data_IF_506050848959
#
_entry.id   IF_506050848959
#
_cell.length_a   1.000
_cell.length_b   1.000
_cell.length_c   1.000
_cell.angle_alpha   90.00
_cell.angle_beta   90.00
_cell.angle_gamma   90.00
#
_symmetry.space_group_name_H-M   'P 1'
#
loop_
_entity.id
_entity.type
_entity.pdbx_description
1 polymer ?
#
# COMPACT_ATOMS: atom_id res chain seq x y z
N UNK A 1 -20.24 -23.18 -3.65
CA UNK A 1 -18.59 -22.60 -2.87
C UNK A 1 -18.96 -21.17 -2.23
N UNK A 2 -19.99 -20.81 -1.65
CA UNK A 2 -20.47 -19.01 -1.23
C UNK A 2 -19.65 -18.80 -0.35
N UNK A 3 -19.30 -19.99 0.40
CA UNK A 3 -18.21 -19.27 2.13
C UNK A 3 -16.76 -19.67 1.72
N UNK A 4 -15.91 -19.55 0.98
CA UNK A 4 -15.21 -19.74 0.15
C UNK A 4 -14.64 -18.18 0.29
N UNK A 5 -13.18 -18.22 0.52
CA UNK A 5 -12.24 -16.84 0.58
C UNK A 5 -12.10 -15.98 -0.61
N UNK A 6 -12.67 -16.45 -1.51
CA UNK A 6 -12.66 -16.24 -3.17
C UNK A 6 -13.59 -15.40 -3.11
N UNK A 7 -14.83 -15.99 -2.88
CA UNK A 7 -16.17 -15.48 -2.83
C UNK A 7 -16.02 -13.84 -1.75
N UNK A 8 -15.86 -14.65 -0.34
CA UNK A 8 -15.94 -13.58 0.19
C UNK A 8 -15.38 -12.26 -0.12
N UNK A 9 -14.05 -12.33 -0.62
CA UNK A 9 -13.00 -10.90 -1.80
C UNK A 9 -13.76 -10.53 -2.38
N UNK A 10 -14.64 -11.02 -3.76
CA UNK A 10 -15.36 -10.41 -5.03
C UNK A 10 -16.40 -10.13 -4.70
N UNK A 11 -17.10 -10.26 -3.43
CA UNK A 11 -18.42 -9.57 -2.73
C UNK A 11 -17.60 -8.37 -2.11
N UNK A 12 -16.73 -8.16 -2.15
CA UNK A 12 -16.26 -6.93 -1.75
C UNK A 12 -15.91 -5.34 -2.66
N UNK A 13 -16.07 -5.75 -4.26
CA UNK A 13 -16.01 -5.30 -5.03
C UNK A 13 -17.03 -4.55 -5.62
N UNK A 14 -16.65 -2.84 -5.42
CA UNK A 14 -17.95 -2.63 -6.43
C UNK A 14 -17.87 -2.81 -7.68
N UNK A 15 -18.96 -2.04 -8.75
CA UNK A 15 -18.93 -2.47 -9.91
C UNK A 15 -17.79 -1.86 -10.71
N UNK A 16 -17.12 -0.61 -10.34
CA UNK A 16 -15.96 -0.34 -10.86
C UNK A 16 -14.67 -1.27 -10.98
N UNK A 17 -14.41 -2.05 -9.70
CA UNK A 17 -13.44 -2.62 -9.38
C UNK A 17 -13.79 -3.91 -9.42
N UNK A 18 -15.02 -4.09 -10.25
CA UNK A 18 -15.55 -5.52 -11.08
C UNK A 18 -14.69 -5.46 -12.16
N UNK A 19 -15.14 -4.45 -12.79
CA UNK A 19 -14.84 -4.21 -14.34
C UNK A 19 -13.27 -4.30 -14.26
N UNK A 20 -12.21 -3.20 -13.43
CA UNK A 20 -10.85 -3.08 -13.62
C UNK A 20 -10.31 -4.68 -13.39
N UNK A 21 -11.15 -5.06 -12.39
CA UNK A 21 -10.47 -6.42 -11.80
C UNK A 21 -10.63 -7.52 -13.24
N UNK A 22 -11.96 -7.49 -13.92
CA UNK A 22 -11.56 -8.32 -15.32
C UNK A 22 -10.81 -7.94 -16.33
N UNK A 23 -10.08 -7.09 -16.19
CA UNK A 23 -9.20 -6.57 -17.39
C UNK A 23 -7.94 -6.69 -16.50
N UNK A 24 -7.58 -6.78 -15.60
CA UNK A 24 -6.69 -7.64 -14.38
C UNK A 24 -6.22 -8.86 -14.95
N UNK A 25 -7.31 -9.37 -14.57
CA UNK A 25 -7.27 -11.19 -15.29
C UNK A 25 -6.84 -11.02 -16.91
N UNK A 26 -7.74 -10.44 -17.34
CA UNK A 26 -7.22 -10.49 -18.96
C UNK A 26 -5.95 -10.14 -19.54
N UNK A 27 -5.41 -9.29 -18.25
CA UNK A 27 -3.98 -8.83 -18.79
C UNK A 27 -2.86 -10.15 -19.02
N UNK A 28 -2.00 -10.06 -20.30
CA UNK A 28 -1.10 -10.74 -20.14
C UNK A 28 -0.18 -10.63 -19.23
N UNK A 29 0.31 -9.23 -18.72
CA UNK A 29 1.08 -8.95 -17.69
C UNK A 29 1.23 -9.07 -16.40
N UNK A 30 -0.56 -9.66 -15.67
CA UNK A 30 -0.56 -9.76 -14.75
C UNK A 30 -0.65 -11.04 -14.40
N UNK A 31 -1.65 -11.81 -15.73
CA UNK A 31 -1.99 -13.05 -15.73
C UNK A 31 -1.61 -13.70 -17.40
N UNK A 32 -1.28 -14.95 -16.82
CA UNK A 32 -0.84 -16.06 -17.97
C UNK A 32 -1.48 -16.90 -18.18
N UNK A 33 -2.66 -16.88 -17.90
CA UNK A 33 -3.78 -18.18 -17.37
C UNK A 33 -4.65 -17.90 -17.54
N UNK A 34 -4.81 -17.55 -19.09
CA UNK A 34 -5.99 -17.16 -19.57
C UNK A 34 -7.63 -18.24 -19.58
N UNK A 35 -7.36 -19.50 -18.78
CA UNK A 35 -8.73 -20.21 -18.10
C UNK A 35 -9.05 -19.92 -16.62
N UNK A 36 -8.24 -18.44 -16.39
CA UNK A 36 -9.03 -18.04 -15.24
C UNK A 36 -10.31 -16.81 -15.13
N UNK A 37 -10.11 -16.54 -16.57
CA UNK A 37 -11.28 -15.34 -16.89
C UNK A 37 -12.21 -15.94 -17.23
N UNK A 38 -12.46 -17.23 -18.01
CA UNK A 38 -13.97 -17.96 -17.96
C UNK A 38 -14.64 -18.20 -16.73
N UNK A 39 -14.06 -18.60 -15.18
CA UNK A 39 -14.68 -18.65 -13.92
C UNK A 39 -15.09 -17.38 -13.29
N UNK A 40 -13.95 -16.14 -13.36
CA UNK A 40 -14.50 -14.83 -12.87
C UNK A 40 -15.73 -14.36 -14.05
N UNK A 41 -15.90 -14.89 -15.42
CA UNK A 41 -16.79 -14.33 -16.03
C UNK A 41 -17.90 -14.71 -16.04
N UNK A 42 -17.85 -16.20 -15.44
CA UNK A 42 -19.23 -16.90 -14.72
C UNK A 42 -19.94 -16.48 -13.00
N UNK A 43 -18.56 -16.00 -12.37
CA UNK A 43 -18.81 -15.32 -11.12
C UNK A 43 -19.40 -14.17 -10.89
N UNK A 44 -18.93 -13.49 -11.81
CA UNK A 44 -19.62 -11.87 -11.92
C UNK A 44 -20.66 -11.58 -11.53
N UNK A 45 -21.80 -12.25 -12.71
CA UNK A 45 -23.25 -11.84 -12.43
C UNK A 45 -24.13 -12.58 -11.25
N UNK A 46 -22.92 -13.23 -10.40
CA UNK A 46 -23.69 -13.51 -8.89
C UNK A 46 -22.82 -12.91 -7.84
N UNK A 47 -22.57 -11.58 -8.01
CA UNK A 47 -21.74 -11.33 -6.90
C UNK A 47 -23.22 -10.21 -6.24
N UNK A 48 -23.96 -10.07 -7.07
CA UNK A 48 -25.01 -8.81 -6.35
C UNK A 48 -26.42 -9.38 -5.38
N UNK A 49 -26.18 -10.72 -6.04
CA UNK A 49 -27.86 -11.77 -5.35
C UNK A 49 -26.91 -13.36 -4.73
N UNK A 50 -25.68 -13.54 -5.14
CA UNK A 50 -25.46 -15.08 -4.43
C UNK A 50 -26.61 -15.48 -3.72
N UNK A 51 -27.14 -16.57 -5.21
CA UNK A 51 -27.95 -17.56 -5.03
C UNK A 51 -27.24 -19.06 -4.64
N UNK A 52 -27.26 -19.56 -3.71
CA UNK A 52 -26.69 -20.79 -3.31
C UNK A 52 -26.23 -21.87 -4.03
N UNK A 53 -27.72 -22.06 -5.05
CA UNK A 53 -27.71 -23.13 -5.86
C UNK A 53 -26.96 -23.16 -7.27
N UNK A 54 -26.77 -21.18 -7.39
CA UNK A 54 -25.93 -20.70 -8.47
C UNK A 54 -23.91 -20.86 -8.26
N UNK A 55 -24.20 -20.80 -7.08
CA UNK A 55 -22.65 -21.49 -6.54
C UNK A 55 -22.01 -22.66 -6.22
N UNK A 56 -22.84 -23.50 -6.69
CA UNK A 56 -22.85 -25.17 -6.95
C UNK A 56 -21.29 -25.22 -7.54
N UNK A 57 -20.24 -26.35 -7.52
CA UNK A 57 -19.29 -26.24 -8.00
C UNK A 57 -19.16 -26.88 -9.39
N UNK A 58 -19.60 -28.04 -9.15
CA UNK A 58 -20.62 -28.88 -10.28
C UNK A 58 -21.28 -27.38 -11.56
N UNK A 59 -22.31 -26.75 -11.28
CA UNK A 59 -22.67 -25.97 -12.37
C UNK A 59 -22.10 -24.79 -12.69
N UNK A 60 -21.37 -23.83 -11.27
CA UNK A 60 -20.26 -23.10 -11.75
C UNK A 60 -19.21 -24.01 -13.10
N UNK A 61 -18.42 -24.90 -12.57
CA UNK A 61 -17.40 -25.13 -13.55
C UNK A 61 -18.05 -25.87 -14.83
N UNK A 62 -18.94 -26.35 -15.01
CA UNK A 62 -19.75 -26.55 -16.56
C UNK A 62 -19.84 -25.43 -17.09
N UNK A 63 -20.43 -24.65 -16.76
CA UNK A 63 -20.84 -22.96 -16.98
C UNK A 63 -19.49 -22.24 -17.43
N UNK A 64 -18.59 -22.45 -16.81
CA UNK A 64 -17.00 -21.46 -17.29
C UNK A 64 -16.21 -22.58 -18.14
N UNK A 65 -16.35 -23.49 -17.91
CA UNK A 65 -16.07 -24.38 -18.66
C UNK A 65 -16.26 -25.62 -19.35
N UNK A 66 -17.32 -24.98 -20.98
CA UNK A 66 -18.15 -25.86 -21.41
C UNK A 66 -17.52 -27.09 -22.11
N UNK A 67 -17.73 -27.96 -22.07
CA UNK A 67 -16.93 -29.55 -22.77
C UNK A 67 -15.35 -29.96 -21.65
N UNK A 68 -15.39 -29.52 -20.82
CA UNK A 68 -14.48 -30.14 -20.03
C UNK A 68 -15.34 -30.66 -18.44
N UNK A 69 -14.96 -32.46 -18.55
CA UNK A 69 -15.91 -33.46 -17.12
C UNK A 69 -15.44 -32.37 -16.17
N UNK A 70 -16.76 -32.58 -15.14
CA UNK A 70 -16.16 -31.97 -13.57
C UNK A 70 -15.08 -32.53 -13.21
N UNK A 71 -13.73 -31.86 -12.62
CA UNK A 71 -12.96 -32.24 -11.61
C UNK A 71 -12.95 -30.72 -10.43
N UNK A 72 -13.14 -31.43 -9.17
CA UNK A 72 -13.01 -30.84 -7.85
C UNK A 72 -12.08 -30.40 -7.60
N UNK A 73 -10.59 -30.64 -8.30
CA UNK A 73 -9.08 -30.38 -7.76
C UNK A 73 -8.98 -29.20 -8.73
N UNK A 74 -9.51 -29.57 -10.41
CA UNK A 74 -9.02 -28.29 -11.13
C UNK A 74 -9.84 -27.32 -10.92
N UNK A 75 -11.23 -27.30 -10.27
CA UNK A 75 -11.91 -26.49 -10.11
C UNK A 75 -11.23 -25.56 -8.72
N UNK A 76 -10.68 -26.07 -7.30
CA UNK A 76 -9.80 -26.17 -6.33
C UNK A 76 -9.28 -24.98 -7.17
N UNK A 77 -7.91 -25.16 -7.98
CA UNK A 77 -6.83 -24.76 -7.54
C UNK A 77 -7.17 -23.40 -8.77
N UNK A 78 -7.98 -23.75 -10.07
CA UNK A 78 -8.61 -22.51 -10.35
C UNK A 78 -8.99 -20.73 -9.73
N UNK A 79 -9.81 -21.57 -8.42
CA UNK A 79 -10.13 -20.83 -7.62
C UNK A 79 -9.03 -20.37 -6.23
N UNK A 80 -7.53 -20.86 -6.41
CA UNK A 80 -6.87 -20.13 -5.60
C UNK A 80 -6.00 -19.54 -6.72
N UNK A 81 -5.87 -19.95 -7.78
CA UNK A 81 -5.48 -18.44 -8.45
C UNK A 81 -5.72 -17.38 -8.46
N UNK A 82 -7.04 -17.58 -9.02
CA UNK A 82 -8.25 -16.55 -8.77
C UNK A 82 -8.30 -15.61 -7.73
N UNK A 83 -8.35 -16.35 -6.87
CA UNK A 83 -8.15 -15.78 -5.10
C UNK A 83 -7.00 -14.94 -5.47
N UNK A 84 -5.53 -15.36 -5.34
CA UNK A 84 -4.53 -14.70 -5.46
C UNK A 84 -4.83 -13.25 -6.39
N UNK A 85 -5.03 -12.89 -7.88
CA UNK A 85 -4.94 -12.62 -8.47
C UNK A 85 -5.70 -11.15 -8.37
N UNK A 86 -7.01 -12.00 -7.13
CA UNK A 86 -8.02 -10.80 -6.22
C UNK A 86 -7.25 -9.79 -5.60
N UNK A 87 -6.31 -10.89 -4.74
CA UNK A 87 -5.47 -10.16 -3.55
C UNK A 87 -4.37 -9.23 -4.15
N UNK A 88 -3.75 -9.66 -4.93
CA UNK A 88 -2.84 -8.50 -6.21
C UNK A 88 -3.35 -7.79 -6.39
N UNK A 89 -4.67 -7.65 -7.33
CA UNK A 89 -5.34 -6.56 -7.77
C UNK A 89 -5.31 -5.45 -6.93
N UNK A 90 -6.09 -6.07 -5.59
CA UNK A 90 -6.03 -4.82 -3.96
C UNK A 90 -4.81 -4.62 -3.88
N UNK A 91 -3.63 -4.66 -4.35
CA UNK A 91 -2.16 -4.41 -3.69
C UNK A 91 -1.85 -3.57 -4.61
N UNK A 92 -2.26 -3.87 -5.82
CA UNK A 92 -2.18 -2.85 -7.83
C UNK A 92 -3.17 -1.54 -7.16
N UNK A 93 -4.34 -1.40 -6.53
CA UNK A 93 -5.04 -0.65 -6.65
C UNK A 93 -4.80 0.56 -5.68
N UNK A 94 -4.21 -0.30 -4.56
CA UNK A 94 -4.16 0.80 -3.79
C UNK A 94 -2.92 1.10 -3.38
N UNK A 95 -1.85 0.74 -4.54
CA UNK A 95 -0.92 1.22 -4.84
C UNK A 95 -0.90 2.70 -5.91
N UNK A 96 -1.75 2.25 -6.55
CA UNK A 96 -2.29 3.30 -7.62
C UNK A 96 -2.71 4.32 -7.05
N UNK A 97 -3.52 4.34 -6.17
CA UNK A 97 -4.34 5.57 -5.11
C UNK A 97 -3.29 6.05 -4.36
N UNK A 98 -2.18 5.68 -3.86
CA UNK A 98 -1.48 6.12 -3.74
C UNK A 98 -0.02 7.21 -4.39
N UNK A 99 -0.41 8.37 -5.13
CA UNK A 99 0.07 8.53 -6.21
C UNK A 99 1.84 8.89 -5.74
N UNK A 100 1.59 9.93 -4.24
CA UNK A 100 3.31 10.13 -3.70
C UNK A 100 4.29 8.85 -3.76
N UNK A 101 3.55 7.86 -2.89
CA UNK A 101 4.14 6.22 -3.18
C UNK A 101 4.82 5.86 -4.83
N UNK A 102 3.61 6.13 -5.67
CA UNK A 102 4.58 5.15 -6.89
C UNK A 102 5.22 6.14 -7.63
N UNK A 103 4.52 7.38 -7.15
CA UNK A 103 6.34 8.55 -7.58
C UNK A 103 7.77 8.55 -6.77
N UNK A 104 7.78 8.29 -5.76
CA UNK A 104 8.71 7.86 -5.19
C UNK A 104 9.40 6.26 -5.47
N UNK A 105 8.95 5.34 -6.14
CA UNK A 105 9.65 4.03 -6.48
C UNK A 105 9.48 4.30 -7.91
N UNK A 106 9.37 4.89 -8.93
CA UNK A 106 9.11 5.66 -10.46
C UNK A 106 10.65 6.24 -10.27
N UNK A 107 10.86 7.09 -8.80
CA UNK A 107 11.82 8.50 -8.60
C UNK A 107 13.45 7.59 -8.66
N UNK A 108 13.00 6.22 -7.64
CA UNK A 108 13.91 5.22 -7.37
C UNK A 108 14.41 4.59 -8.51
N UNK A 109 13.71 3.99 -9.29
CA UNK A 109 13.57 3.31 -10.64
C UNK A 109 14.31 4.20 -11.58
N UNK A 110 14.42 5.90 -11.98
CA UNK A 110 14.94 6.16 -12.46
C UNK A 110 16.36 6.56 -12.35
N UNK A 111 17.16 7.15 -10.92
CA UNK A 111 17.84 6.90 -10.47
C UNK A 111 18.77 5.57 -10.26
N UNK A 112 18.05 4.38 -10.13
CA UNK A 112 19.17 3.28 -10.66
C UNK A 112 19.43 3.06 -11.90
N UNK A 113 18.77 3.92 -13.12
CA UNK A 113 18.99 3.80 -14.47
C UNK A 113 19.83 4.95 -14.88
N UNK A 114 20.37 5.98 -14.33
CA UNK A 114 20.97 6.63 -14.22
C UNK A 114 20.23 7.64 -15.29
N UNK A 115 19.08 8.39 -15.07
CA UNK A 115 18.12 9.13 -16.20
C UNK A 115 17.83 10.21 -15.33
N UNK A 116 19.22 11.53 -15.03
CA UNK A 116 18.94 12.52 -14.72
C UNK A 116 17.95 13.59 -14.53
N UNK A 117 17.48 13.73 -16.33
CA UNK A 117 16.13 14.54 -16.92
C UNK A 117 15.37 14.23 -16.17
N UNK A 118 14.58 12.56 -16.33
CA UNK A 118 13.71 12.12 -15.78
C UNK A 118 13.54 12.19 -14.43
N UNK A 119 14.76 11.78 -13.61
CA UNK A 119 14.23 12.07 -12.21
C UNK A 119 14.62 13.64 -11.67
N UNK A 120 15.29 14.37 -11.85
CA UNK A 120 14.94 16.05 -11.89
C UNK A 120 13.24 16.86 -12.33
N UNK A 121 12.61 16.33 -13.29
CA UNK A 121 11.58 16.50 -13.69
C UNK A 121 10.38 15.90 -12.67
N UNK A 122 10.52 14.94 -11.80
CA UNK A 122 9.52 13.58 -11.16
C UNK A 122 9.80 14.66 -9.58
N UNK A 123 11.03 14.89 -9.63
CA UNK A 123 11.34 15.18 -8.63
C UNK A 123 11.04 16.58 -7.90
N UNK A 124 11.04 17.57 -8.67
CA UNK A 124 10.54 19.06 -9.04
C UNK A 124 8.60 18.82 -8.58
N UNK A 125 8.13 18.34 -9.27
CA UNK A 125 6.51 17.83 -9.23
C UNK A 125 6.20 17.34 -7.73
N UNK A 126 6.88 16.60 -6.75
CA UNK A 126 7.20 16.07 -5.87
C UNK A 126 7.24 16.94 -4.85
N UNK A 127 8.31 18.18 -4.99
CA UNK A 127 8.63 18.83 -3.60
C UNK A 127 7.60 20.18 -3.80
N UNK A 128 6.98 20.34 -5.07
CA UNK A 128 5.74 21.27 -5.25
C UNK A 128 4.66 20.34 -4.54
N UNK A 129 4.55 19.71 -4.51
CA UNK A 129 3.40 18.53 -3.64
C UNK A 129 3.19 18.44 -2.53
N UNK A 130 4.75 18.40 -1.78
CA UNK A 130 4.50 18.48 -0.33
C UNK A 130 4.63 19.91 -0.12
N UNK A 131 5.53 20.83 -0.22
CA UNK A 131 5.26 22.55 -0.03
C UNK A 131 3.31 23.16 -0.18
N UNK A 132 2.84 22.58 -1.04
CA UNK A 132 1.28 22.36 -1.18
C UNK A 132 0.53 22.02 -0.32
N UNK A 133 0.75 20.78 0.27
CA UNK A 133 0.31 19.36 1.03
C UNK A 133 -0.19 20.24 2.68
N UNK A 134 -0.97 20.46 2.76
CA UNK A 134 -1.36 20.61 4.59
C UNK A 134 -1.54 19.96 5.33
N UNK A 135 -1.17 18.62 4.57
CA UNK A 135 -1.26 17.07 5.14
C UNK A 135 -0.04 16.88 6.79
N UNK A 136 -0.53 17.76 8.00
CA UNK A 136 0.08 17.68 8.77
C UNK A 136 0.00 16.41 9.31
N UNK A 137 0.36 15.54 8.88
CA UNK A 137 0.63 14.24 9.22
C UNK A 137 2.08 13.41 9.64
N UNK A 138 1.84 11.74 10.46
CA UNK A 138 3.33 12.13 10.39
C UNK A 138 4.10 11.45 9.01
N UNK A 139 3.44 11.19 8.32
CA UNK A 139 3.24 10.31 7.35
C UNK A 139 3.99 11.27 6.04
N UNK A 140 4.08 12.25 6.31
CA UNK A 140 4.36 13.70 5.35
C UNK A 140 6.04 13.39 5.82
N UNK A 141 6.54 13.42 7.33
CA UNK A 141 7.88 13.66 7.47
C UNK A 141 8.82 11.73 6.92
N UNK A 142 7.37 11.02 6.84
CA UNK A 142 7.80 9.54 6.01
C UNK A 142 8.32 9.71 4.66
N UNK A 143 7.24 10.28 3.90
CA UNK A 143 8.03 10.88 2.37
C UNK A 143 8.91 12.09 2.24
N UNK A 144 9.10 12.83 3.03
CA UNK A 144 10.74 13.66 3.05
C UNK A 144 11.93 12.65 3.46
N UNK A 145 11.51 12.04 4.49
CA UNK A 145 12.67 11.46 4.46
C UNK A 145 13.35 10.15 3.03
N UNK A 146 12.55 9.34 2.55
CA UNK A 146 12.40 9.34 1.89
C UNK A 146 12.35 9.32 0.57
N UNK A 147 12.15 10.48 0.02
CA UNK A 147 13.08 11.39 -1.04
C UNK A 147 14.07 11.82 -0.80
N UNK A 148 14.71 12.04 0.41
CA UNK A 148 15.89 12.74 0.94
C UNK A 148 17.30 11.21 0.68
N UNK A 149 16.30 9.90 1.07
CA UNK A 149 17.26 8.99 0.87
C UNK A 149 17.61 8.57 -0.96
N UNK A 150 16.32 8.81 -1.23
CA UNK A 150 16.75 8.98 -3.45
C UNK A 150 17.44 9.96 -3.70
N UNK A 151 17.15 10.92 -2.93
CA UNK A 151 18.42 12.23 -3.84
C UNK A 151 19.98 12.19 -3.30
N UNK A 152 19.96 10.90 -1.85
CA UNK A 152 21.05 10.96 -1.55
C UNK A 152 21.67 9.55 -2.50
N UNK A 153 21.09 8.71 -2.87
CA UNK A 153 21.66 7.94 -3.83
C UNK A 153 21.56 8.15 -5.11
N UNK A 154 21.10 9.47 -5.27
CA UNK A 154 21.41 10.47 -6.90
C UNK A 154 22.79 10.67 -6.94
N UNK A 155 22.70 11.73 -5.26
CA UNK A 155 23.76 12.23 -5.27
C UNK A 155 25.23 11.62 -5.70
N UNK A 156 25.49 10.61 -4.63
CA UNK A 156 26.28 9.53 -5.03
C UNK A 156 26.84 9.01 -6.04
N UNK A 157 25.53 8.82 -6.90
CA UNK A 157 25.86 8.73 -8.79
C UNK A 157 26.63 9.54 -9.08
N UNK A 158 26.65 11.09 -8.94
CA UNK A 158 27.29 12.04 -9.51
C UNK A 158 28.82 11.86 -9.40
N UNK A 159 29.44 11.68 -8.95
CA UNK A 159 30.57 11.13 -8.05
C UNK A 159 31.00 12.54 -7.41
N UNK A 160 29.96 14.07 -7.04
CA UNK A 160 30.62 14.72 -7.13
C UNK A 160 31.03 15.09 -5.80
N UNK A 161 32.40 15.53 -5.50
CA UNK A 161 32.86 15.79 -3.71
C UNK A 161 32.54 17.08 -3.16
N UNK A 162 31.51 17.58 -3.06
CA UNK A 162 30.64 18.36 -2.42
C UNK A 162 29.68 17.98 -0.99
N UNK A 163 29.45 18.83 -0.55
CA UNK A 163 28.54 18.25 0.47
C UNK A 163 27.26 17.86 0.33
N UNK A 164 26.91 17.19 0.83
CA UNK A 164 25.38 15.94 0.41
C UNK A 164 24.43 16.36 1.56
N UNK A 165 23.60 17.35 1.17
CA UNK A 165 22.04 18.12 1.91
C UNK A 165 21.51 16.79 2.77
N UNK A 166 21.16 16.23 1.65
CA UNK A 166 20.16 15.22 1.52
C UNK A 166 20.11 14.03 2.90
N UNK A 167 21.51 13.86 3.44
CA UNK A 167 22.12 12.87 4.39
C UNK A 167 21.05 14.11 5.60
N UNK A 168 21.47 14.91 5.99
CA UNK A 168 20.79 15.89 7.07
C UNK A 168 19.90 15.80 7.00
N UNK A 169 19.04 16.24 5.62
CA UNK A 169 17.40 15.98 5.79
C UNK A 169 16.87 14.72 5.75
N UNK A 170 17.26 13.83 5.50
CA UNK A 170 16.40 12.61 5.43
C UNK A 170 16.55 12.19 7.18
N UNK A 171 17.50 12.11 8.08
CA UNK A 171 18.02 12.44 9.51
C UNK A 171 16.77 13.16 10.12
N UNK A 172 16.99 14.75 9.82
CA UNK A 172 16.30 15.40 10.53
C UNK A 172 14.31 15.19 10.24
N UNK A 173 14.27 14.83 9.22
CA UNK A 173 12.58 13.90 8.64
C UNK A 173 12.65 13.01 9.43
N UNK A 174 13.22 11.79 9.16
CA UNK A 174 13.49 10.51 10.30
C UNK A 174 13.10 10.94 11.77
N UNK A 175 13.73 11.39 12.32
CA UNK A 175 13.79 12.07 13.27
C UNK A 175 12.11 12.27 13.84
N UNK A 176 11.62 13.52 12.81
CA UNK A 176 10.13 13.97 13.13
C UNK A 176 9.16 12.73 12.58
N UNK A 177 9.63 12.23 12.23
CA UNK A 177 8.19 10.86 11.87
C UNK A 177 8.43 9.77 12.93
N UNK A 178 9.47 9.77 13.36
CA UNK A 178 9.70 8.93 14.58
C UNK A 178 8.60 9.33 15.45
N UNK A 179 9.18 10.21 16.13
CA UNK A 179 8.12 11.05 17.42
C UNK A 179 6.96 11.41 17.06
N UNK A 180 6.98 11.52 15.71
CA UNK A 180 5.18 12.03 15.68
C UNK A 180 4.38 10.98 15.75
N UNK A 181 5.06 9.44 15.16
CA UNK A 181 4.20 8.08 15.48
C UNK A 181 4.39 7.68 16.54
N UNK A 182 5.30 8.06 17.29
CA UNK A 182 5.26 7.20 18.89
C UNK A 182 5.01 8.02 19.93
N UNK A 183 4.29 9.48 19.86
CA UNK A 183 3.25 10.28 20.68
C UNK A 183 1.92 9.33 20.15
N UNK A 184 1.63 9.56 18.68
CA UNK A 184 0.43 9.00 18.54
C UNK A 184 -0.08 7.84 19.15
N UNK A 185 0.90 6.61 19.03
CA UNK A 185 0.57 5.28 19.84
C UNK A 185 1.00 5.65 21.51
N UNK A 186 1.45 6.33 21.84
CA UNK A 186 1.56 6.68 23.21
C UNK A 186 0.61 7.09 24.22
N UNK A 187 -0.18 8.08 23.13
CA UNK A 187 -1.47 8.61 23.71
C UNK A 187 -2.56 7.56 23.69
N UNK A 188 -2.85 6.13 22.48
CA UNK A 188 -3.43 5.67 22.13
C UNK A 188 -3.11 4.17 23.71
N UNK A 189 -2.20 3.88 24.05
CA UNK A 189 -1.82 3.07 25.51
C UNK A 189 -2.12 3.75 26.43
N UNK A 190 -1.91 4.52 26.40
CA UNK A 190 -2.98 5.65 27.72
C UNK A 190 -4.53 5.61 26.98
N UNK A 191 -4.99 6.11 26.43
CA UNK A 191 -6.38 5.72 26.00
C UNK A 191 -6.88 4.36 26.50
N UNK A 192 -6.27 3.78 25.86
CA UNK A 192 -6.34 2.52 26.40
C UNK A 192 -6.59 1.41 27.55
N UNK A 193 -4.84 1.78 28.30
CA UNK A 193 -5.29 1.06 29.76
C UNK A 193 -5.96 2.26 30.44
N UNK A 194 -7.01 3.67 30.61
CA UNK A 194 -8.01 3.63 31.03
C UNK A 194 -9.00 2.23 30.63
N UNK A 195 -9.01 1.71 30.02
CA UNK A 195 -10.35 1.07 29.46
C UNK A 195 -10.40 -0.51 30.03
N UNK A 196 -8.85 -1.17 29.71
CA UNK A 196 -8.32 -2.41 30.16
C UNK A 196 -7.76 -2.91 31.40
N UNK A 197 -7.83 -3.61 31.87
CA UNK A 197 -6.82 -4.23 32.94
C UNK A 197 -5.80 -4.79 32.87
N UNK A 198 -5.18 -4.32 31.48
CA UNK A 198 -4.05 -4.92 31.08
C UNK A 198 -3.16 -3.58 30.54
N UNK A 199 -1.95 -4.00 31.55
CA UNK A 199 -0.82 -1.98 31.75
C UNK A 199 0.10 -2.37 30.62
N UNK A 200 0.21 -1.68 29.80
CA UNK A 200 1.51 -1.66 28.64
C UNK A 200 2.47 -0.68 29.46
N UNK A 201 3.25 -0.93 28.90
CA UNK A 201 5.00 -0.65 29.48
C UNK A 201 5.63 0.89 29.08
N UNK A 202 5.33 1.56 29.92
CA UNK A 202 4.92 3.24 29.55
C UNK A 202 6.37 3.70 29.92
N UNK A 203 7.00 2.93 31.25
CA UNK A 203 8.36 3.51 31.78
C UNK A 203 9.29 3.83 30.90
N UNK A 204 9.39 2.79 29.76
CA UNK A 204 10.75 2.98 29.06
C UNK A 204 10.27 4.46 27.92
N UNK A 205 9.31 5.17 28.01
CA UNK A 205 8.65 6.28 27.31
C UNK A 205 9.19 7.29 28.10
N UNK A 206 9.10 8.02 29.28
CA UNK A 206 9.42 8.86 29.88
C UNK A 206 10.58 9.32 29.57
N UNK A 207 11.77 8.98 29.50
CA UNK A 207 13.41 9.69 28.79
C UNK A 207 13.14 10.27 27.43
N UNK A 208 12.23 9.77 26.51
CA UNK A 208 12.26 10.49 25.31
C UNK A 208 11.11 11.44 25.21
N UNK A 209 10.44 11.79 26.08
CA UNK A 209 9.21 13.01 26.21
C UNK A 209 10.56 13.82 26.59
N UNK A 210 11.68 13.86 27.48
CA UNK A 210 12.77 14.55 28.31
C UNK A 210 13.45 15.23 26.81
N UNK A 211 13.82 14.20 26.58
CA UNK A 211 14.83 14.39 24.99
C UNK A 211 13.66 15.64 24.03
N UNK A 212 12.68 15.16 23.67
CA UNK A 212 11.73 16.02 22.88
C UNK A 212 12.03 17.21 23.75
N UNK A 213 11.19 18.06 24.72
CA UNK A 213 11.40 18.86 25.65
C UNK A 213 12.97 19.76 25.27
N UNK A 214 13.51 19.27 25.29
CA UNK A 214 15.08 19.70 24.72
C UNK A 214 15.30 20.26 23.55
N UNK A 215 14.71 19.52 22.83
CA UNK A 215 14.93 19.55 21.25
C UNK A 215 14.74 20.60 20.22
N UNK A 216 14.84 21.06 19.41
CA UNK A 216 14.30 21.84 17.98
C UNK A 216 12.70 21.09 17.48
N UNK A 217 12.76 20.25 17.72
CA UNK A 217 11.70 19.37 17.10
C UNK A 217 10.31 19.70 17.39
N UNK A 218 10.17 20.48 19.01
CA UNK A 218 9.24 21.11 19.28
C UNK A 218 8.63 21.89 18.09
N UNK A 219 9.50 22.98 17.35
CA UNK A 219 9.06 23.46 16.00
C UNK A 219 8.19 23.34 15.59
N UNK A 220 8.31 21.71 15.47
CA UNK A 220 7.26 21.29 14.35
C UNK A 220 5.42 21.45 15.05
N UNK A 221 4.69 21.70 14.55
CA UNK A 221 2.97 22.01 15.24
C UNK A 221 2.48 20.98 15.15
N UNK A 222 2.89 19.66 14.37
CA UNK A 222 2.34 18.31 14.73
C UNK A 222 2.77 17.89 15.91
N UNK A 223 3.60 17.91 16.42
CA UNK A 223 4.06 17.38 18.02
C UNK A 223 3.30 18.32 18.80
N UNK A 224 3.41 20.05 18.80
CA UNK A 224 2.25 20.25 19.98
C UNK A 224 1.03 19.48 20.69
N UNK A 225 0.33 19.18 19.66
CA UNK A 225 -1.02 18.49 19.41
C UNK A 225 -0.78 17.15 20.58
N UNK A 226 -0.05 17.07 21.20
CA UNK A 226 0.30 15.66 22.01
C UNK A 226 0.62 15.83 23.09
#
# INVERSE_FOLDING_TARGET
MKNSKLISLLETFDAGEQQSFRQFIASPYFNTRDELLPLYDCLQPLLDNLPEEALEKERVFSAAYPGENYDEKQLAYRMNYLLKLAERFLGVQRREAADELAQLDTLEALVNRRLDKHYYFIRREMDRELQGSAQVGADHFWLQHRLAEIGNKHFAFQEERRFDQHIQTAVDALDSFYYAKKLTLYCEMLSRQQLFQHSYRLDEQVQLLQVLESSDLLKIPLLHIY
#
